data_IF_538454842485
#
_entry.id   IF_538454842485
#
_cell.length_a   1.000
_cell.length_b   1.000
_cell.length_c   1.000
_cell.angle_alpha   90.00
_cell.angle_beta   90.00
_cell.angle_gamma   90.00
#
_symmetry.space_group_name_H-M   'P 1'
#
loop_
_entity.id
_entity.type
_entity.pdbx_description
1 polymer ?
#
# COMPACT_ATOMS: atom_id res chain seq x y z
N UNK A 1 8.73 -13.01 26.25
CA UNK A 1 7.06 -13.84 25.53
C UNK A 1 7.39 -13.75 24.14
N UNK A 2 7.26 -14.47 23.77
CA UNK A 2 7.48 -15.11 22.77
C UNK A 2 5.92 -14.68 21.31
N UNK A 3 6.14 -13.48 20.42
CA UNK A 3 4.59 -13.23 19.77
C UNK A 3 4.84 -14.02 18.90
N UNK A 4 4.03 -15.45 18.70
CA UNK A 4 3.53 -15.86 17.56
C UNK A 4 2.83 -15.16 17.00
N UNK A 5 2.89 -14.78 15.96
CA UNK A 5 1.93 -14.08 14.95
C UNK A 5 1.24 -14.98 14.37
N UNK A 6 -0.03 -15.71 14.21
CA UNK A 6 -0.72 -16.66 13.33
C UNK A 6 -0.69 -15.73 11.75
N UNK A 7 -0.07 -14.92 11.56
CA UNK A 7 -0.25 -14.66 9.80
C UNK A 7 1.18 -14.30 9.35
N UNK A 8 1.63 -15.19 8.56
CA UNK A 8 3.16 -15.01 8.03
C UNK A 8 3.69 -13.99 7.23
N UNK A 9 2.81 -13.35 7.04
CA UNK A 9 2.57 -12.61 5.09
C UNK A 9 2.69 -11.18 5.58
N UNK A 10 2.49 -10.56 6.45
CA UNK A 10 2.58 -8.94 6.92
C UNK A 10 4.40 -8.75 6.93
N UNK A 11 5.19 -9.65 8.04
CA UNK A 11 6.49 -9.50 8.44
C UNK A 11 7.49 -9.98 7.44
N UNK A 12 7.00 -10.48 6.24
CA UNK A 12 7.80 -11.18 4.88
C UNK A 12 7.82 -9.95 3.78
N UNK A 13 6.67 -9.40 3.57
CA UNK A 13 6.17 -8.38 2.75
C UNK A 13 7.20 -6.63 3.07
N UNK A 14 6.71 -6.65 4.48
CA UNK A 14 7.89 -5.46 5.41
C UNK A 14 9.07 -6.31 5.03
N UNK A 15 9.66 -7.16 5.51
CA UNK A 15 11.30 -7.98 5.56
C UNK A 15 11.68 -7.76 4.08
N UNK A 16 11.02 -7.37 3.00
CA UNK A 16 12.16 -7.46 1.44
C UNK A 16 11.64 -5.92 1.18
N UNK A 17 10.37 -5.18 1.31
CA UNK A 17 10.31 -3.71 1.46
C UNK A 17 11.22 -3.06 2.26
N UNK A 18 10.77 -2.96 3.64
CA UNK A 18 11.47 -2.31 4.48
C UNK A 18 13.21 -2.57 4.44
N UNK A 19 13.52 -3.89 4.78
CA UNK A 19 15.32 -4.25 4.72
C UNK A 19 16.16 -3.57 3.60
N UNK A 20 15.30 -3.28 2.40
CA UNK A 20 15.95 -2.00 1.16
C UNK A 20 15.64 -0.97 1.55
N UNK A 21 15.26 -0.48 2.50
CA UNK A 21 15.02 0.89 3.12
C UNK A 21 15.35 1.14 4.34
N UNK A 22 16.00 0.11 5.11
CA UNK A 22 16.17 0.15 6.71
C UNK A 22 18.04 -0.20 6.99
N UNK A 23 18.39 -1.32 5.82
CA UNK A 23 19.82 -1.72 6.44
C UNK A 23 21.08 -1.31 5.40
N UNK A 24 21.01 -0.51 4.68
CA UNK A 24 21.97 0.10 3.56
C UNK A 24 21.23 1.44 2.66
N UNK A 25 21.19 2.53 3.13
CA UNK A 25 21.45 3.90 3.06
C UNK A 25 21.93 4.40 1.50
N UNK A 26 22.67 3.64 1.21
CA UNK A 26 23.62 4.08 -0.13
C UNK A 26 22.96 3.79 -1.38
N UNK A 27 22.20 2.96 -1.60
CA UNK A 27 21.76 2.18 -3.12
C UNK A 27 20.21 1.80 -3.56
N UNK A 28 19.77 3.12 -3.95
CA UNK A 28 17.99 2.71 -4.43
C UNK A 28 18.31 1.92 -5.47
N UNK A 29 18.85 0.92 -5.12
CA UNK A 29 18.77 0.14 -6.46
C UNK A 29 17.09 -0.78 -6.65
N UNK A 30 16.50 0.07 -7.87
CA UNK A 30 15.35 -0.39 -8.11
C UNK A 30 15.03 -1.67 -8.37
N UNK A 31 14.86 -2.86 -7.38
CA UNK A 31 15.00 -4.14 -8.06
C UNK A 31 13.62 -4.88 -6.64
N UNK A 32 12.80 -4.77 -7.14
CA UNK A 32 11.93 -5.64 -6.34
C UNK A 32 12.02 -7.27 -6.42
N UNK A 33 12.06 -8.01 -5.72
CA UNK A 33 12.39 -9.35 -6.46
C UNK A 33 11.33 -10.17 -5.52
N UNK A 34 10.22 -10.94 -6.35
CA UNK A 34 9.53 -11.55 -5.87
C UNK A 34 9.30 -12.88 -5.96
N UNK A 35 8.65 -13.86 -5.42
CA UNK A 35 8.91 -15.42 -5.22
C UNK A 35 7.44 -15.50 -5.13
N UNK A 36 7.07 -17.35 -5.61
CA UNK A 36 5.57 -17.92 -6.02
C UNK A 36 4.68 -17.44 -4.88
N UNK A 37 5.28 -17.88 -3.36
CA UNK A 37 4.46 -17.67 -2.38
C UNK A 37 4.26 -15.90 -1.15
N UNK A 38 4.46 -15.11 -2.23
CA UNK A 38 4.80 -13.65 -1.51
C UNK A 38 3.04 -13.00 -2.20
N UNK A 39 2.58 -12.73 -1.07
CA UNK A 39 1.08 -12.06 -1.34
C UNK A 39 1.37 -10.32 -0.64
N UNK A 40 0.91 -9.92 -1.41
CA UNK A 40 0.61 -8.31 -1.11
C UNK A 40 -0.25 -7.83 -0.86
N UNK A 41 -0.55 -7.01 0.51
CA UNK A 41 -2.01 -6.28 0.88
C UNK A 41 -1.46 -5.29 1.47
N UNK A 42 -2.57 -4.25 1.75
CA UNK A 42 -2.35 -3.16 2.48
C UNK A 42 -3.75 -3.14 3.48
N UNK A 43 -3.71 -3.76 3.88
CA UNK A 43 -5.36 -3.71 4.91
C UNK A 43 -5.53 -3.36 5.67
N UNK A 44 -4.86 -1.89 5.79
CA UNK A 44 -5.10 -1.08 6.78
C UNK A 44 -6.33 -0.11 7.62
N UNK A 45 -6.65 -0.30 6.29
CA UNK A 45 -8.40 0.47 6.20
C UNK A 45 -9.70 -0.37 7.28
N UNK A 46 -9.58 -1.48 6.87
CA UNK A 46 -10.13 -2.67 8.52
C UNK A 46 -9.05 -2.34 9.87
N UNK A 47 -8.44 -2.18 9.84
CA UNK A 47 -7.69 -1.62 11.47
C UNK A 47 -8.13 -0.32 11.71
N UNK A 48 -8.62 0.35 10.75
CA UNK A 48 -9.07 2.17 10.99
C UNK A 48 -7.40 3.17 10.92
N UNK A 49 -6.88 2.09 10.19
CA UNK A 49 -5.74 3.15 9.80
C UNK A 49 -5.64 3.68 8.16
N UNK A 50 -4.46 3.60 7.70
CA UNK A 50 -4.45 4.18 6.06
C UNK A 50 -2.92 3.58 5.62
N UNK A 51 -2.85 3.53 4.23
CA UNK A 51 -1.57 3.11 3.49
C UNK A 51 -0.65 3.51 3.97
N UNK A 52 0.32 3.83 4.74
CA UNK A 52 1.51 4.11 5.00
C UNK A 52 2.65 3.59 4.94
N UNK A 53 3.79 4.50 4.91
CA UNK A 53 5.19 3.98 4.98
C UNK A 53 5.52 4.34 3.01
N UNK A 54 5.17 5.52 2.82
CA UNK A 54 5.43 5.56 1.67
C UNK A 54 4.37 5.10 0.74
N UNK A 55 3.20 3.96 0.80
CA UNK A 55 2.02 3.56 -0.13
C UNK A 55 1.60 4.77 -0.73
N UNK A 56 1.34 5.99 -0.21
CA UNK A 56 0.44 6.89 -1.20
C UNK A 56 1.43 7.30 -2.58
N UNK A 57 2.62 7.20 -2.32
CA UNK A 57 3.70 7.09 -3.64
C UNK A 57 3.62 6.15 -4.67
N UNK A 58 3.68 5.11 -4.38
CA UNK A 58 3.66 3.56 -4.90
C UNK A 58 2.44 3.36 -5.23
N UNK A 59 1.40 3.55 -4.73
CA UNK A 59 -0.06 3.34 -4.91
C UNK A 59 -0.44 3.84 -6.00
N UNK A 60 0.10 5.39 -6.30
CA UNK A 60 -0.45 6.46 -7.20
C UNK A 60 0.03 6.20 -8.28
N UNK A 61 1.43 5.71 -8.62
CA UNK A 61 1.43 5.51 -9.57
C UNK A 61 1.90 3.78 -10.29
N UNK A 62 0.57 3.21 -9.59
CA UNK A 62 0.44 1.93 -10.26
C UNK A 62 -0.85 2.58 -11.48
N UNK A 63 -0.89 1.63 -12.39
CA UNK A 63 -1.93 1.73 -13.83
C UNK A 63 -3.06 2.18 -13.75
N UNK A 64 -3.48 3.49 -13.94
CA UNK A 64 -4.61 3.81 -14.05
C UNK A 64 -5.49 4.40 -12.55
N UNK A 65 -6.15 3.62 -11.99
CA UNK A 65 -6.97 4.23 -10.80
C UNK A 65 -6.79 2.76 -9.58
N UNK A 66 -5.83 1.68 -10.04
CA UNK A 66 -5.71 0.30 -9.36
C UNK A 66 -4.93 0.68 -8.24
N UNK A 67 -4.42 1.67 -7.94
CA UNK A 67 -3.22 1.72 -6.40
C UNK A 67 -4.62 2.22 -5.36
N UNK A 68 -6.08 3.26 -5.72
CA UNK A 68 -7.00 3.13 -4.95
C UNK A 68 -7.56 1.95 -5.25
N UNK A 69 -7.85 1.11 -5.76
CA UNK A 69 -8.82 -0.35 -5.70
C UNK A 69 -7.78 -0.85 -4.35
N UNK A 70 -6.61 -1.48 -4.62
CA UNK A 70 -5.63 -1.99 -3.75
C UNK A 70 -5.70 -1.12 -2.45
N UNK A 71 -5.24 -0.09 -2.01
CA UNK A 71 -5.12 0.93 -1.09
C UNK A 71 -6.38 0.52 0.09
N UNK A 72 -7.61 0.89 -0.90
CA UNK A 72 -8.93 1.29 -0.03
C UNK A 72 -9.48 0.02 0.15
N UNK A 73 -9.40 -1.18 -0.30
CA UNK A 73 -9.86 -2.44 -0.39
C UNK A 73 -9.08 -3.12 0.64
N UNK A 74 -7.78 -3.37 0.63
CA UNK A 74 -6.98 -4.16 1.06
C UNK A 74 -6.79 -5.60 0.55
N UNK A 75 -7.19 -5.25 -1.25
CA UNK A 75 -6.94 -6.89 -2.02
C UNK A 75 -5.57 -7.17 -1.68
N UNK A 76 -5.66 -8.11 -2.20
CA UNK A 76 -4.16 -9.01 -2.20
C UNK A 76 -4.18 -9.91 -3.29
N UNK A 77 -2.82 -9.43 -3.78
CA UNK A 77 -1.97 -9.20 -4.89
C UNK A 77 -1.05 -10.96 -4.85
N UNK A 78 -1.06 -11.47 -5.76
CA UNK A 78 0.13 -12.46 -5.96
C UNK A 78 1.35 -11.88 -6.93
N UNK A 79 2.14 -12.44 -6.49
CA UNK A 79 3.72 -12.38 -7.31
C UNK A 79 3.29 -11.65 -8.83
N UNK A 80 2.49 -12.70 -9.55
CA UNK A 80 2.11 -12.05 -11.10
C UNK A 80 1.44 -11.03 -11.34
N UNK A 81 0.36 -10.64 -10.65
CA UNK A 81 -0.53 -9.49 -10.18
C UNK A 81 0.49 -7.67 -9.97
N UNK A 82 1.35 -8.31 -8.88
CA UNK A 82 2.38 -7.17 -8.58
C UNK A 82 3.36 -7.09 -9.59
N UNK A 83 3.90 -8.16 -10.28
CA UNK A 83 4.92 -7.94 -12.01
C UNK A 83 3.94 -6.97 -12.59
N UNK A 84 2.58 -7.32 -13.20
CA UNK A 84 1.39 -6.72 -13.73
C UNK A 84 0.95 -5.30 -13.43
N UNK A 85 1.10 -5.03 -12.84
CA UNK A 85 1.11 -3.99 -12.05
C UNK A 85 2.35 -2.80 -11.71
N UNK A 86 3.36 -3.45 -11.84
CA UNK A 86 4.57 -2.56 -11.71
C UNK A 86 5.01 -2.48 -9.90
N UNK A 87 4.05 -3.23 -9.10
CA UNK A 87 4.54 -3.29 -7.88
C UNK A 87 6.49 -3.95 -7.93
N UNK A 88 6.45 -4.91 -8.56
CA UNK A 88 7.71 -5.54 -8.62
C UNK A 88 7.75 -5.65 -10.18
N UNK A 89 9.76 -5.63 -10.33
CA UNK A 89 10.23 -5.65 -11.09
C UNK A 89 10.48 -7.35 -11.75
N UNK A 90 10.73 -8.21 -10.85
CA UNK A 90 11.10 -9.04 -11.22
C UNK A 90 10.62 -10.43 -10.37
N UNK A 91 10.16 -11.15 -11.49
CA UNK A 91 9.28 -12.85 -10.44
C UNK A 91 10.32 -13.43 -10.76
N UNK A 92 11.02 -14.28 -9.64
CA UNK A 92 11.88 -15.27 -9.30
C UNK A 92 10.92 -16.64 -8.51
N UNK A 93 10.87 -17.90 -9.54
CA UNK A 93 10.29 -19.04 -8.99
C UNK A 93 11.31 -19.43 -7.38
N UNK A 94 10.30 -19.67 -6.50
CA UNK A 94 11.50 -20.27 -5.24
C UNK A 94 12.52 -21.21 -5.36
N UNK A 95 12.63 -21.83 -6.54
CA UNK A 95 13.58 -23.25 -6.63
C UNK A 95 15.05 -22.40 -6.66
N UNK A 96 14.84 -21.29 -7.45
CA UNK A 96 16.18 -20.54 -8.18
C UNK A 96 16.10 -19.44 -7.64
N UNK A 97 15.78 -19.18 -6.47
CA UNK A 97 16.41 -18.46 -5.83
C UNK A 97 17.92 -18.45 -5.13
N UNK A 98 18.13 -19.77 -4.82
CA UNK A 98 19.68 -20.14 -3.85
C UNK A 98 20.49 -19.64 -5.01
N UNK A 99 20.40 -20.09 -6.33
CA UNK A 99 21.31 -20.04 -7.67
C UNK A 99 21.53 -18.31 -7.97
N UNK A 100 20.08 -17.39 -7.73
CA UNK A 100 20.16 -16.08 -8.22
C UNK A 100 20.79 -15.41 -6.91
N UNK A 101 20.92 -15.90 -5.41
CA UNK A 101 21.91 -15.51 -4.57
C UNK A 101 23.18 -15.64 -4.83
N UNK A 102 23.34 -16.77 -5.32
CA UNK A 102 25.26 -17.76 -5.67
C UNK A 102 25.22 -16.10 -6.87
N UNK A 103 24.28 -16.14 -7.42
CA UNK A 103 24.94 -15.17 -8.85
C UNK A 103 24.89 -13.95 -8.54
N UNK A 104 24.83 -13.25 -7.12
CA UNK A 104 24.52 -11.96 -7.06
C UNK A 104 26.02 -11.75 -6.27
N UNK A 105 26.33 -12.56 -5.47
CA UNK A 105 27.41 -12.83 -4.62
C UNK A 105 28.74 -13.48 -5.83
N UNK A 106 28.55 -13.62 -6.87
CA UNK A 106 29.95 -14.10 -7.82
C UNK A 106 29.79 -12.67 -8.78
N UNK A 107 29.00 -12.11 -8.68
CA UNK A 107 28.84 -10.84 -9.16
C UNK A 107 29.57 -9.61 -8.55
N UNK A 108 29.53 -9.53 -7.58
CA UNK A 108 30.31 -8.53 -6.50
C UNK A 108 30.60 -7.29 -7.20
N UNK A 109 29.28 -6.98 -7.17
CA UNK A 109 29.26 -5.12 -7.97
C UNK A 109 27.89 -4.87 -7.49
N UNK A 110 28.48 -3.21 -6.79
CA UNK A 110 27.49 -2.31 -6.75
C UNK A 110 26.26 -1.73 -7.79
N UNK A 111 27.01 -2.11 -9.03
CA UNK A 111 26.60 -1.40 -10.24
C UNK A 111 24.92 -1.70 -10.22
N UNK A 112 23.62 -0.93 -10.38
CA UNK A 112 22.61 -1.26 -10.67
C UNK A 112 22.27 -1.75 -11.92
N UNK A 113 23.06 -2.18 -13.18
CA UNK A 113 22.62 -2.78 -13.88
C UNK A 113 23.77 -3.88 -14.42
N UNK A 114 24.66 -4.27 -13.63
CA UNK A 114 25.03 -5.69 -13.07
C UNK A 114 24.22 -6.59 -12.16
N UNK A 115 24.05 -5.93 -11.12
CA UNK A 115 22.96 -6.12 -10.87
C UNK A 115 21.46 -6.83 -11.22
N UNK A 116 20.82 -5.79 -11.96
CA UNK A 116 19.30 -5.70 -12.86
C UNK A 116 19.32 -7.29 -13.68
N UNK A 117 20.77 -7.25 -14.53
CA UNK A 117 21.19 -8.31 -15.37
C UNK A 117 21.15 -9.75 -14.96
N UNK A 118 22.18 -9.89 -13.66
CA UNK A 118 21.46 -10.82 -12.96
C UNK A 118 21.02 -11.18 -12.46
N UNK A 119 20.01 -10.50 -11.96
CA UNK A 119 18.66 -10.94 -12.08
C UNK A 119 17.50 -11.22 -12.62
N UNK A 120 17.64 -10.58 -13.68
CA UNK A 120 17.07 -10.97 -15.19
C UNK A 120 17.38 -12.01 -15.86
N UNK A 121 18.36 -12.81 -15.27
CA UNK A 121 18.66 -13.94 -15.86
C UNK A 121 18.19 -15.38 -15.56
N UNK A 122 17.74 -14.78 -14.46
CA UNK A 122 17.04 -15.99 -13.25
C UNK A 122 15.42 -15.22 -13.10
N UNK A 123 15.01 -14.64 -13.86
CA UNK A 123 13.60 -13.92 -13.84
C UNK A 123 12.46 -14.94 -14.89
N UNK A 124 11.68 -14.80 -14.84
CA UNK A 124 10.32 -15.22 -15.70
C UNK A 124 8.90 -14.49 -15.41
N UNK A 125 8.19 -14.53 -16.67
CA UNK A 125 6.73 -13.80 -16.53
C UNK A 125 6.02 -15.01 -16.16
N UNK A 126 5.34 -14.78 -14.79
CA UNK A 126 4.24 -15.64 -14.09
C UNK A 126 3.06 -15.44 -15.77
N UNK A 127 1.75 -16.43 -15.50
CA UNK A 127 0.80 -16.20 -16.09
C UNK A 127 -0.13 -15.57 -15.01
N UNK A 128 -1.09 -14.93 -15.17
CA UNK A 128 -2.20 -14.25 -14.63
C UNK A 128 -3.50 -15.18 -13.89
N UNK A 129 -3.77 -15.02 -13.37
CA UNK A 129 -4.87 -16.13 -12.79
C UNK A 129 -6.38 -15.71 -13.59
N UNK A 130 -7.15 -16.24 -14.21
CA UNK A 130 -8.02 -16.31 -14.62
C UNK A 130 -8.89 -15.14 -13.71
N UNK A 131 -9.01 -15.28 -12.71
CA UNK A 131 -9.66 -14.23 -11.69
C UNK A 131 -9.17 -13.12 -11.39
N UNK A 132 -7.71 -12.68 -11.59
CA UNK A 132 -6.97 -11.67 -11.35
C UNK A 132 -7.81 -10.75 -11.56
N UNK A 133 -7.39 -9.87 -10.21
CA UNK A 133 -7.84 -8.21 -10.39
C UNK A 133 -7.62 -7.48 -11.41
N UNK A 134 -6.32 -7.64 -11.78
CA UNK A 134 -5.23 -7.08 -12.90
C UNK A 134 -6.50 -7.34 -13.88
N UNK A 135 -7.02 -8.15 -14.33
CA UNK A 135 -7.70 -8.47 -15.59
C UNK A 135 -8.86 -7.74 -15.82
N UNK A 136 -9.19 -7.15 -14.29
CA UNK A 136 -10.62 -6.10 -13.82
C UNK A 136 -10.26 -4.29 -13.99
N UNK A 137 -8.79 -3.96 -14.72
CA UNK A 137 -8.60 -2.78 -14.52
C UNK A 137 -9.59 -1.87 -15.47
N UNK A 138 -10.25 -2.75 -16.67
CA UNK A 138 -11.23 -1.53 -16.95
C UNK A 138 -12.52 -0.99 -16.07
N UNK A 139 -12.78 -2.16 -15.10
CA UNK A 139 -13.79 -2.04 -14.34
C UNK A 139 -13.34 -1.00 -12.98
N UNK A 140 -12.26 -1.45 -12.66
CA UNK A 140 -11.39 -0.86 -11.58
C UNK A 140 -11.44 0.66 -11.96
N UNK A 141 -10.81 1.04 -13.13
CA UNK A 141 -10.50 2.80 -13.62
C UNK A 141 -11.70 3.32 -13.62
N UNK A 142 -13.03 2.27 -14.30
CA UNK A 142 -14.21 2.87 -14.48
C UNK A 142 -15.18 3.62 -12.90
N UNK A 143 -14.68 2.85 -12.13
CA UNK A 143 -15.67 2.98 -10.58
C UNK A 143 -14.74 3.32 -9.99
N UNK A 144 -13.21 3.66 -9.74
CA UNK A 144 -12.28 4.12 -8.79
C UNK A 144 -11.72 5.38 -9.20
N UNK A 145 -12.12 6.14 -10.41
CA UNK A 145 -11.50 7.34 -11.32
C UNK A 145 -12.58 7.88 -10.41
N UNK A 146 -13.66 7.77 -9.76
CA UNK A 146 -14.52 8.89 -9.06
C UNK A 146 -13.97 10.12 -8.53
N UNK A 147 -14.85 11.36 -7.90
CA UNK A 147 -14.16 12.17 -6.89
C UNK A 147 -13.86 11.94 -5.36
N UNK A 148 -15.03 11.25 -5.18
CA UNK A 148 -15.56 10.43 -3.51
C UNK A 148 -15.28 9.31 -3.06
N UNK A 149 -15.28 8.85 -2.35
CA UNK A 149 -15.59 7.09 -1.62
C UNK A 149 -16.85 7.13 -1.63
N UNK A 150 -17.83 7.61 -1.89
CA UNK A 150 -19.09 7.89 -1.76
C UNK A 150 -19.41 7.26 -3.37
N UNK A 151 -18.65 8.35 -4.57
CA UNK A 151 -18.98 8.26 -5.58
C UNK A 151 -18.37 6.65 -5.95
N UNK A 152 -17.29 6.07 -5.86
CA UNK A 152 -16.75 5.04 -5.69
C UNK A 152 -17.43 3.43 -5.70
N UNK A 153 -18.08 3.94 -4.63
CA UNK A 153 -19.32 2.68 -3.41
C UNK A 153 -20.90 2.93 -5.14
N UNK A 154 -20.74 3.93 -5.07
CA UNK A 154 -21.86 4.32 -6.11
C UNK A 154 -21.62 3.05 -7.28
N UNK A 155 -20.65 3.91 -7.87
CA UNK A 155 -20.30 3.37 -9.22
C UNK A 155 -20.48 1.97 -8.96
N UNK A 156 -19.64 1.34 -8.02
CA UNK A 156 -19.04 -0.50 -8.14
C UNK A 156 -21.13 -1.07 -7.64
N UNK A 157 -21.57 -0.49 -7.12
CA UNK A 157 -23.46 -0.96 -6.69
C UNK A 157 -23.59 -0.74 -7.98
N UNK A 158 -23.66 0.27 -8.97
CA UNK A 158 -24.05 -0.20 -10.02
C UNK A 158 -24.26 -0.88 -11.06
N UNK A 159 -22.50 -1.27 -11.15
CA UNK A 159 -21.42 -2.34 -12.13
C UNK A 159 -22.40 -3.53 -11.40
N UNK A 160 -22.36 -3.65 -10.46
CA UNK A 160 -22.83 -4.72 -9.66
C UNK A 160 -24.36 -5.46 -9.99
N UNK A 161 -25.19 -4.44 -10.31
CA UNK A 161 -26.56 -4.32 -10.50
C UNK A 161 -26.02 -4.74 -12.14
N UNK A 162 -25.69 -4.06 -13.05
CA UNK A 162 -25.57 -4.91 -14.19
C UNK A 162 -25.31 -6.12 -14.73
N UNK A 163 -23.91 -6.17 -13.92
CA UNK A 163 -23.66 -7.89 -14.12
C UNK A 163 -23.04 -8.62 -12.82
N UNK A 164 -24.01 -9.34 -12.93
CA UNK A 164 -23.42 -10.33 -11.70
C UNK A 164 -21.60 -10.71 -11.56
N UNK A 165 -21.47 -10.17 -10.76
CA UNK A 165 -19.66 -10.50 -10.56
C UNK A 165 -19.34 -10.94 -8.96
N UNK A 166 -18.57 -11.77 -8.48
CA UNK A 166 -18.71 -11.89 -7.29
C UNK A 166 -17.53 -10.93 -6.84
N UNK A 167 -16.44 -10.71 -7.47
CA UNK A 167 -15.49 -9.55 -7.35
C UNK A 167 -15.85 -8.49 -7.04
N UNK A 168 -17.10 -8.01 -7.66
CA UNK A 168 -17.88 -6.64 -7.38
C UNK A 168 -18.08 -6.51 -6.06
N UNK A 169 -19.23 -7.92 -5.85
CA UNK A 169 -19.69 -8.12 -4.53
C UNK A 169 -18.97 -7.80 -3.18
N UNK A 170 -17.69 -8.74 -3.41
CA UNK A 170 -16.45 -8.46 -2.30
C UNK A 170 -15.98 -6.94 -1.97
N UNK A 171 -15.66 -6.61 -3.18
CA UNK A 171 -15.17 -5.26 -2.97
C UNK A 171 -16.11 -4.52 -2.57
N UNK A 172 -17.39 -4.14 -2.88
CA UNK A 172 -18.09 -3.51 -1.81
C UNK A 172 -17.94 -3.85 -0.53
N UNK A 173 -18.18 -5.17 -0.27
CA UNK A 173 -18.25 -5.43 1.22
C UNK A 173 -16.92 -5.35 1.80
N UNK A 174 -15.67 -5.54 1.51
CA UNK A 174 -14.49 -4.87 1.81
C UNK A 174 -14.33 -3.54 2.14
N UNK A 175 -14.83 -2.33 1.03
CA UNK A 175 -14.79 -1.01 1.47
C UNK A 175 -16.18 -0.71 2.51
N UNK A 176 -17.59 -1.09 2.60
CA UNK A 176 -18.53 -0.90 3.68
C UNK A 176 -17.81 -1.68 4.95
N UNK A 177 -16.75 -2.81 5.19
CA UNK A 177 -16.24 -3.42 6.30
C UNK A 177 -15.02 -2.51 7.54
N UNK A 178 -14.44 -1.43 6.12
CA UNK A 178 -13.28 -0.74 6.75
C UNK A 178 -13.71 0.72 7.20
N UNK A 179 -12.89 0.98 8.33
CA UNK A 179 -13.23 2.45 8.63
C UNK A 179 -13.75 3.59 7.44
N UNK A 180 -14.60 4.13 7.88
CA UNK A 180 -15.26 5.55 7.04
C UNK A 180 -14.28 6.25 6.70
N UNK A 181 -13.49 6.87 7.87
CA UNK A 181 -13.20 7.59 7.91
C UNK A 181 -11.33 7.16 7.45
N UNK A 182 -10.98 6.00 7.31
CA UNK A 182 -9.60 5.69 6.72
C UNK A 182 -9.58 5.86 5.49
N UNK A 183 -10.71 5.05 4.73
CA UNK A 183 -11.28 5.48 3.34
C UNK A 183 -11.12 6.45 2.71
N UNK A 184 -11.32 7.57 3.62
CA UNK A 184 -11.61 8.78 3.24
C UNK A 184 -9.62 9.52 3.27
N UNK A 185 -9.54 9.40 4.08
CA UNK A 185 -7.78 9.58 4.69
C UNK A 185 -7.10 8.74 3.38
N UNK A 186 -7.34 7.86 3.28
CA UNK A 186 -6.20 6.91 2.27
C UNK A 186 -6.61 7.24 1.00
N UNK A 187 -7.98 7.35 0.47
CA UNK A 187 -8.34 7.72 -0.80
C UNK A 187 -7.28 9.25 -1.33
N UNK A 188 -7.49 10.57 -0.37
CA UNK A 188 -7.18 11.61 0.12
C UNK A 188 -5.60 11.18 -0.89
N UNK A 189 -5.50 10.67 0.57
CA UNK A 189 -2.96 10.61 0.62
C UNK A 189 -3.37 10.05 -0.75
N UNK A 190 -3.25 8.96 -1.53
CA UNK A 190 -2.95 8.40 -2.79
C UNK A 190 -3.43 9.44 -3.46
N UNK A 191 -4.40 10.36 -3.75
CA UNK A 191 -4.75 10.98 -4.69
C UNK A 191 -3.19 12.18 -4.91
N UNK A 192 -3.37 13.18 -3.56
CA UNK A 192 -1.74 14.07 -3.38
C UNK A 192 -0.88 13.00 -4.10
N UNK A 193 -0.25 11.89 -3.71
CA UNK A 193 1.02 11.32 -3.83
C UNK A 193 1.03 11.22 -5.50
N UNK A 194 -0.05 11.38 -6.37
CA UNK A 194 0.35 10.92 -7.58
C UNK A 194 1.11 12.36 -8.34
N UNK A 195 1.28 13.88 -7.50
CA UNK A 195 1.71 14.85 -7.80
C UNK A 195 3.25 15.22 -7.16
N UNK A 196 3.34 14.56 -6.27
CA UNK A 196 4.27 14.43 -5.12
C UNK A 196 5.30 13.80 -5.02
N UNK A 197 6.69 14.21 -4.27
CA UNK A 197 7.88 13.46 -4.13
C UNK A 197 7.68 12.33 -3.43
N UNK A 198 8.85 11.63 -3.38
CA UNK A 198 8.24 10.05 -1.94
C UNK A 198 8.57 10.79 -0.62
N UNK A 199 9.35 12.10 -0.42
CA UNK A 199 9.57 13.03 0.68
C UNK A 199 8.31 13.44 1.10
N UNK A 200 7.91 13.82 0.46
CA UNK A 200 6.31 14.62 1.04
C UNK A 200 5.05 13.64 1.39
N UNK A 201 5.27 12.70 0.63
CA UNK A 201 4.27 11.71 0.98
C UNK A 201 4.82 11.05 2.24
N UNK A 202 5.56 10.61 2.67
CA UNK A 202 6.90 10.59 4.06
C UNK A 202 6.28 11.18 4.89
N UNK A 203 6.36 12.75 4.40
CA UNK A 203 6.20 13.55 5.70
C UNK A 203 4.36 13.75 5.99
N UNK A 204 3.79 13.79 4.84
CA UNK A 204 2.44 14.00 4.95
C UNK A 204 1.70 12.96 5.79
N UNK A 205 2.49 11.39 5.21
CA UNK A 205 2.01 10.21 6.27
C UNK A 205 2.41 9.64 7.62
N UNK A 206 3.70 10.32 7.77
CA UNK A 206 3.88 11.20 9.57
C UNK A 206 3.18 11.87 9.58
N UNK A 207 2.55 13.14 9.66
CA UNK A 207 1.37 13.37 10.22
C UNK A 207 0.31 12.93 10.63
N UNK A 208 -0.69 12.49 9.33
CA UNK A 208 -1.68 11.52 9.32
C UNK A 208 -2.26 10.46 10.18
N UNK A 209 -0.35 9.57 10.76
CA UNK A 209 -0.31 8.56 11.50
C UNK A 209 -0.14 9.32 13.35
N UNK A 210 0.25 10.51 13.30
CA UNK A 210 0.15 11.06 14.72
C UNK A 210 -0.82 11.52 15.16
N UNK A 211 -1.71 11.75 14.07
CA UNK A 211 -3.39 12.43 14.30
C UNK A 211 -4.26 11.13 14.61
N UNK A 212 -3.88 9.79 14.15
CA UNK A 212 -4.39 8.63 14.12
C UNK A 212 -4.14 8.30 15.47
N UNK A 213 -2.69 8.47 16.30
CA UNK A 213 -2.30 7.98 17.61
C UNK A 213 -2.86 8.80 18.52
N UNK A 214 -2.81 10.38 18.66
CA UNK A 214 -3.70 11.07 19.43
C UNK A 214 -4.74 10.84 19.33
N UNK A 215 -5.62 10.31 18.55
CA UNK A 215 -7.23 9.71 18.63
C UNK A 215 -8.35 10.56 19.12
N UNK A 216 -8.03 12.30 18.61
CA UNK A 216 -8.85 12.88 18.99
C UNK A 216 -10.08 13.77 17.90
N UNK A 217 -9.47 12.96 16.76
CA UNK A 217 -10.59 13.21 15.62
C UNK A 217 -11.30 11.71 15.87
N UNK A 218 -11.15 10.95 15.41
CA UNK A 218 -11.92 9.81 15.75
C UNK A 218 -10.67 8.89 16.98
N UNK A 219 -11.55 7.36 17.40
CA UNK A 219 -10.67 5.87 18.23
C UNK A 219 -10.43 5.10 16.96
N UNK A 220 -10.85 5.14 15.69
CA UNK A 220 -11.22 3.71 14.86
C UNK A 220 -9.64 2.87 14.88
N UNK A 221 -8.53 3.66 14.90
CA UNK A 221 -7.47 2.57 15.21
C UNK A 221 -7.57 1.41 16.44
N UNK A 222 -7.99 2.12 17.65
CA UNK A 222 -8.39 1.73 19.00
C UNK A 222 -8.91 0.48 18.80
N UNK A 223 -10.30 1.09 18.16
CA UNK A 223 -11.55 -0.05 17.85
C UNK A 223 -11.27 -1.11 16.97
N UNK A 224 -10.31 -0.72 15.47
CA UNK A 224 -9.74 -1.72 15.02
C UNK A 224 -9.37 -2.71 15.47
N UNK A 225 -7.99 -2.05 16.15
CA UNK A 225 -7.32 -3.08 16.91
C UNK A 225 -8.01 -4.45 17.78
N UNK A 226 -9.29 -3.52 18.85
CA UNK A 226 -9.67 -4.45 19.83
C UNK A 226 -10.71 -5.58 18.79
N UNK A 227 -11.35 -5.29 17.75
CA UNK A 227 -12.16 -5.94 17.13
C UNK A 227 -11.13 -7.01 16.42
N UNK A 228 -9.89 -6.83 15.69
CA UNK A 228 -8.95 -7.49 15.21
C UNK A 228 -8.21 -8.65 16.15
N UNK A 229 -7.46 -7.80 16.80
CA UNK A 229 -6.58 -8.41 17.46
C UNK A 229 -6.75 -8.74 19.17
N UNK A 230 -7.26 -8.14 19.68
CA UNK A 230 -7.78 -8.17 20.83
C UNK A 230 -8.90 -9.48 20.98
N UNK A 231 -10.16 -9.17 20.44
CA UNK A 231 -11.64 -9.79 21.28
C UNK A 231 -11.69 -10.45 20.17
N UNK A 232 -10.88 -10.46 18.63
CA UNK A 232 -10.93 -11.16 17.47
C UNK A 232 -12.38 -11.19 17.01
N UNK A 233 -13.27 -10.54 17.46
CA UNK A 233 -14.94 -10.60 16.79
C UNK A 233 -14.58 -10.26 15.14
N UNK A 234 -13.89 -9.21 14.68
CA UNK A 234 -13.90 -9.04 13.10
C UNK A 234 -15.18 -8.11 12.76
N UNK A 235 -15.64 -7.75 13.73
CA UNK A 235 -16.60 -6.18 13.67
C UNK A 235 -16.71 -5.05 14.74
N UNK A 236 -15.78 -4.43 14.37
CA UNK A 236 -15.72 -2.94 14.59
C UNK A 236 -16.58 -2.10 14.59
N UNK A 237 -16.72 -1.43 15.40
CA UNK A 237 -17.61 -0.64 15.76
C UNK A 237 -17.56 0.78 15.58
N UNK A 238 -17.23 1.40 14.13
CA UNK A 238 -16.37 2.75 13.71
C UNK A 238 -17.49 3.96 14.27
N UNK A 239 -16.52 5.17 14.20
CA UNK A 239 -17.22 6.23 14.56
C UNK A 239 -16.18 7.49 14.02
N UNK A 240 -17.21 7.96 12.84
CA UNK A 240 -18.44 8.01 12.22
C UNK A 240 -18.67 6.33 11.69
N UNK A 241 -19.80 5.91 11.81
CA UNK A 241 -20.15 4.59 11.09
C UNK A 241 -20.13 4.71 9.76
N UNK A 242 -20.54 5.83 9.15
CA UNK A 242 -20.76 5.83 7.13
C UNK A 242 -20.00 7.22 6.79
N UNK A 243 -19.93 6.34 5.37
CA UNK A 243 -18.62 7.61 4.63
C UNK A 243 -19.06 8.96 4.25
N UNK A 244 -20.87 9.44 4.56
CA UNK A 244 -21.31 10.61 4.39
C UNK A 244 -21.91 11.26 5.36
N UNK A 245 -21.25 10.71 7.05
CA UNK A 245 -21.37 11.20 7.89
C UNK A 245 -20.03 12.00 8.30
N UNK A 246 -18.71 11.90 7.38
CA UNK A 246 -17.34 12.60 7.39
C UNK A 246 -17.50 13.76 6.63
N UNK A 247 -17.20 14.96 7.18
CA UNK A 247 -17.05 16.17 6.57
C UNK A 247 -15.40 16.58 6.66
N UNK A 248 -15.22 17.08 4.86
CA UNK A 248 -13.86 17.48 4.56
C UNK A 248 -13.21 18.07 5.47
N UNK A 249 -13.82 19.15 6.81
CA UNK A 249 -12.78 19.58 7.71
C UNK A 249 -12.34 18.26 8.66
N UNK A 250 -13.25 17.47 9.00
CA UNK A 250 -12.51 16.35 9.93
C UNK A 250 -11.32 15.51 9.04
N UNK A 251 -11.51 15.13 7.61
CA UNK A 251 -10.51 14.80 6.45
C UNK A 251 -8.99 15.95 6.80
N UNK A 252 -9.52 17.09 6.36
CA UNK A 252 -8.13 18.61 6.69
C UNK A 252 -7.31 17.69 7.82
N UNK A 253 -7.72 17.71 9.59
CA UNK A 253 -7.57 17.74 10.38
C UNK A 253 -6.17 16.52 10.18
N UNK A 254 -6.51 15.29 9.67
CA UNK A 254 -5.28 14.48 9.37
C UNK A 254 -4.30 14.70 8.44
N UNK A 255 -4.20 16.03 7.51
CA UNK A 255 -3.40 16.38 7.11
C UNK A 255 -2.88 17.86 7.57
N UNK A 256 -3.60 18.34 8.84
CA UNK A 256 -2.74 19.41 9.19
C UNK A 256 -1.68 19.16 10.27
N UNK A 257 -0.72 20.26 10.66
CA UNK A 257 0.98 20.29 11.13
C UNK A 257 -0.03 20.03 12.54
N UNK A 258 0.60 19.30 13.57
CA UNK A 258 0.02 19.38 15.13
C UNK A 258 0.52 20.35 15.70
N UNK A 259 -0.31 20.71 16.61
CA UNK A 259 -0.27 22.23 16.99
C UNK A 259 0.21 22.08 18.38
N UNK A 260 1.59 21.32 19.03
CA UNK A 260 1.94 21.34 19.86
C UNK A 260 3.19 21.73 20.19
N UNK A 261 3.94 22.87 21.49
CA UNK A 261 5.08 23.67 21.22
C UNK A 261 6.36 22.85 20.68
N UNK A 262 6.25 21.76 21.02
CA UNK A 262 7.44 21.14 21.12
C UNK A 262 7.42 20.63 19.53
N UNK A 263 6.87 20.46 19.04
CA UNK A 263 6.53 19.23 17.54
C UNK A 263 6.90 19.38 16.22
N UNK A 264 7.93 18.94 15.95
CA UNK A 264 8.57 18.88 15.02
C UNK A 264 8.04 18.22 13.57
N UNK A 265 7.88 18.43 12.44
CA UNK A 265 7.88 17.80 11.34
C UNK A 265 8.76 16.72 11.04
N UNK A 266 8.42 15.71 10.01
CA UNK A 266 9.32 14.83 9.54
C UNK A 266 10.40 15.48 8.97
N UNK A 267 11.83 15.35 9.01
CA UNK A 267 12.77 15.98 8.16
C UNK A 267 13.86 14.74 7.86
N UNK A 268 13.74 14.73 6.79
CA UNK A 268 14.62 13.09 6.21
C UNK A 268 15.77 14.23 6.05
N UNK A 269 16.71 13.13 6.02
CA UNK A 269 18.30 13.44 5.66
C UNK A 269 18.60 13.83 4.66
N UNK A 270 19.15 15.04 4.35
CA UNK A 270 19.86 15.58 2.93
C UNK A 270 21.29 14.42 2.64
N UNK A 271 20.47 13.83 1.68
CA UNK A 271 21.52 12.99 0.43
C UNK A 271 22.03 13.55 -0.09
N UNK A 272 23.33 13.80 -0.10
CA UNK A 272 24.42 14.81 -0.30
C UNK A 272 25.47 13.75 -1.96
N UNK A 273 24.44 12.54 -1.76
CA UNK A 273 25.72 11.71 -2.15
C UNK A 273 24.65 11.28 -3.69
N UNK A 274 23.49 10.80 -3.54
CA UNK A 274 23.05 10.36 -4.58
C UNK A 274 22.95 10.68 -6.10
N UNK A 275 23.18 9.77 -6.88
CA UNK A 275 22.73 10.04 -8.34
C UNK A 275 21.69 10.61 -8.38
N UNK A 276 21.24 11.35 -9.51
CA UNK A 276 20.34 12.57 -10.46
C UNK A 276 19.11 11.41 -10.67
N UNK A 277 18.99 9.89 -10.90
CA UNK A 277 18.11 9.08 -11.01
C UNK A 277 17.36 8.83 -9.53
N UNK A 278 18.00 9.45 -8.88
CA UNK A 278 17.64 8.52 -6.92
C UNK A 278 17.17 10.20 -6.21
N UNK A 279 17.53 11.35 -6.72
CA UNK A 279 17.19 12.83 -6.62
C UNK A 279 15.86 13.39 -6.76
N UNK A 280 15.68 12.89 -8.07
CA UNK A 280 14.48 13.00 -8.94
C UNK A 280 13.69 11.77 -8.33
N UNK A 281 13.28 11.16 -7.21
CA UNK A 281 12.75 10.29 -6.75
C UNK A 281 12.22 11.30 -5.54
N UNK A 282 12.96 12.14 -4.73
CA UNK A 282 12.47 12.12 -3.42
C UNK A 282 11.53 13.47 -3.56
#
# INVERSE_FOLDING_TARGET
MNWSFSYPYFAFVLKVMIYILINHFDVLISVHILTFLQLFAMPETVLGIFPDVGASYFLSRLPGFFGEYVGLTGARLDGAEMLACGLATHFVKSERLSLLEEALVKADSSNPAVISSAVGEFSHVPNLKKNSAYHRLNTINKCFSRRTVEEIIIALETEAAEKKDDWISSTIQSLKKASPMSLKISFRSIRKGRLEGIGKCLAREFRMICHVMQGEINKDFIEGCRAILLDKDRNPKWEPSKVELISEEMVDCYFSKINEDEWEDLKLPVRSNLPAYAIAKL
#
